data_IF_532471619564
#
_entry.id   IF_532471619564
#
_cell.length_a   1.000
_cell.length_b   1.000
_cell.length_c   1.000
_cell.angle_alpha   90.00
_cell.angle_beta   90.00
_cell.angle_gamma   90.00
#
_symmetry.space_group_name_H-M   'P 1'
#
loop_
_entity.id
_entity.type
_entity.pdbx_description
1 polymer ?
#
# COMPACT_ATOMS: atom_id res chain seq x y z
N UNK A 1 4.68 37.53 27.47
CA UNK A 1 5.40 35.96 27.24
C UNK A 1 5.36 35.87 25.54
N UNK A 2 5.35 36.14 24.69
CA UNK A 2 5.00 35.27 23.37
C UNK A 2 5.85 35.08 22.62
N UNK A 3 5.29 33.61 23.18
CA UNK A 3 5.87 32.12 22.66
C UNK A 3 6.39 32.15 20.63
N UNK A 4 7.56 32.04 20.76
CA UNK A 4 8.25 32.61 19.65
C UNK A 4 7.36 31.06 18.55
N UNK A 5 7.13 31.45 16.98
CA UNK A 5 7.25 30.45 16.02
C UNK A 5 7.99 29.59 15.57
N UNK A 6 7.98 28.20 16.50
CA UNK A 6 8.80 27.36 15.99
C UNK A 6 9.18 26.77 14.54
N UNK A 7 10.87 27.36 14.20
CA UNK A 7 11.17 27.24 12.92
C UNK A 7 11.02 26.15 12.26
N UNK A 8 10.98 25.02 13.12
CA UNK A 8 10.67 23.28 12.46
C UNK A 8 9.62 23.73 11.68
N UNK A 9 8.33 24.04 11.88
CA UNK A 9 7.01 24.23 11.70
C UNK A 9 6.94 24.98 10.19
N UNK A 10 8.04 25.60 9.87
CA UNK A 10 7.63 26.22 8.71
C UNK A 10 8.56 25.61 7.71
N UNK A 11 9.37 25.38 7.68
CA UNK A 11 10.60 24.33 6.98
C UNK A 11 9.92 22.94 6.57
N UNK A 12 9.17 22.70 7.71
CA UNK A 12 8.35 21.37 7.29
C UNK A 12 6.84 21.43 5.93
N UNK A 13 6.27 22.60 6.22
CA UNK A 13 5.52 23.49 5.69
C UNK A 13 6.16 23.19 3.68
N UNK A 14 6.80 24.14 3.74
CA UNK A 14 7.65 24.68 2.75
C UNK A 14 8.16 23.62 1.95
N UNK A 15 8.76 22.43 2.54
CA UNK A 15 9.42 21.18 1.82
C UNK A 15 7.88 19.99 1.72
N UNK A 16 7.22 20.40 2.26
CA UNK A 16 5.68 19.53 2.12
C UNK A 16 5.36 20.10 0.99
N UNK A 17 5.12 21.57 0.63
CA UNK A 17 4.16 22.38 -0.51
C UNK A 17 4.91 22.13 -1.97
N UNK A 18 6.52 22.47 -1.40
CA UNK A 18 7.35 21.97 -2.90
C UNK A 18 7.15 20.39 -3.49
N UNK A 19 6.85 19.58 -2.48
CA UNK A 19 7.66 18.58 -2.81
C UNK A 19 5.86 18.14 -3.48
N UNK A 20 5.02 18.38 -3.23
CA UNK A 20 3.25 18.39 -3.40
C UNK A 20 3.30 18.97 -5.46
N UNK A 21 3.71 20.29 -5.24
CA UNK A 21 3.89 20.74 -6.23
C UNK A 21 4.72 20.11 -7.38
N UNK A 22 5.74 19.57 -6.88
CA UNK A 22 6.62 18.66 -7.91
C UNK A 22 6.17 17.39 -8.56
N UNK A 23 5.06 16.93 -7.67
CA UNK A 23 4.44 15.35 -7.38
C UNK A 23 3.22 15.85 -8.71
N UNK A 24 2.26 16.87 -8.27
CA UNK A 24 1.23 16.82 -8.97
C UNK A 24 1.54 16.55 -10.67
N UNK A 25 2.35 16.99 -11.27
CA UNK A 25 3.16 17.18 -12.80
C UNK A 25 3.43 15.61 -13.25
N UNK A 26 3.98 15.15 -12.09
CA UNK A 26 4.06 13.27 -12.38
C UNK A 26 3.48 12.64 -11.99
N UNK A 27 2.25 12.97 -11.48
CA UNK A 27 0.95 12.08 -10.90
C UNK A 27 -0.02 11.94 -11.75
N UNK A 28 -0.08 12.84 -12.62
CA UNK A 28 -1.26 12.46 -14.00
C UNK A 28 -0.41 11.93 -14.86
N UNK A 29 0.37 11.91 -14.96
CA UNK A 29 1.47 11.28 -15.54
C UNK A 29 1.55 9.47 -15.55
N UNK A 30 1.77 9.24 -13.58
CA UNK A 30 1.86 8.06 -13.62
C UNK A 30 0.73 7.35 -12.99
N UNK A 31 -0.22 8.14 -13.03
CA UNK A 31 -2.02 7.78 -13.08
C UNK A 31 -2.65 7.37 -14.03
N UNK A 32 -1.62 7.68 -15.33
CA UNK A 32 -2.36 7.19 -16.61
C UNK A 32 -1.76 5.81 -17.21
N UNK A 33 -0.40 5.99 -16.41
CA UNK A 33 0.03 4.31 -16.87
C UNK A 33 -0.30 3.50 -15.66
N UNK A 34 -0.79 3.90 -14.57
CA UNK A 34 -1.59 3.22 -13.80
C UNK A 34 -3.01 2.42 -14.14
N UNK A 35 -3.45 3.74 -14.52
CA UNK A 35 -4.86 2.86 -15.00
C UNK A 35 -4.89 2.62 -16.67
N UNK A 36 -3.41 2.44 -16.66
CA UNK A 36 -2.92 1.67 -18.20
C UNK A 36 -3.25 0.41 -18.58
N UNK A 37 -3.23 -0.31 -16.77
CA UNK A 37 -3.03 -2.00 -16.69
C UNK A 37 -3.24 -2.58 -15.31
N UNK A 38 -2.96 -1.87 -14.49
CA UNK A 38 -2.99 -2.75 -12.78
C UNK A 38 -3.77 -2.41 -11.89
N UNK A 39 -4.23 -0.87 -12.01
CA UNK A 39 -5.36 -0.91 -11.15
C UNK A 39 -6.78 0.33 -11.30
N UNK A 40 -7.01 -0.16 -12.28
CA UNK A 40 -7.73 0.33 -13.86
C UNK A 40 -9.10 0.67 -13.03
N UNK A 41 -9.38 -0.34 -12.08
CA UNK A 41 -10.49 -0.84 -11.81
C UNK A 41 -10.83 -0.18 -10.04
N UNK A 42 -10.01 0.33 -9.43
CA UNK A 42 -9.85 1.10 -8.46
C UNK A 42 -9.65 2.67 -9.00
N UNK A 43 -10.96 2.93 -8.80
CA UNK A 43 -11.58 4.34 -9.09
C UNK A 43 -11.42 5.76 -8.20
N UNK A 44 -11.23 5.17 -6.94
CA UNK A 44 -10.87 6.09 -5.75
C UNK A 44 -9.71 6.22 -5.62
N UNK A 45 -9.29 7.56 -5.79
CA UNK A 45 -7.83 8.22 -5.75
C UNK A 45 -7.30 8.18 -4.26
N UNK A 46 -7.91 8.32 -3.31
CA UNK A 46 -7.11 7.95 -1.90
C UNK A 46 -7.11 6.85 -1.46
N UNK A 47 -7.72 5.61 -1.94
CA UNK A 47 -7.52 4.07 -2.22
C UNK A 47 -6.16 3.88 -3.21
N UNK A 48 -5.82 4.12 -4.07
CA UNK A 48 -5.10 3.93 -5.13
C UNK A 48 -3.45 4.24 -4.04
N UNK A 49 -3.43 5.55 -3.41
CA UNK A 49 -2.76 6.44 -2.82
C UNK A 49 -2.19 5.11 -1.45
N UNK A 50 -2.69 4.61 -0.64
CA UNK A 50 -2.94 4.12 0.45
C UNK A 50 -2.60 2.64 -0.61
N UNK A 51 -2.89 2.05 -1.30
CA UNK A 51 -2.50 0.56 -2.03
C UNK A 51 -1.24 1.13 -2.74
N UNK A 52 -0.38 2.09 -3.38
CA UNK A 52 1.05 2.66 -3.57
C UNK A 52 2.08 2.68 -2.22
N UNK A 53 1.12 3.07 -0.78
CA UNK A 53 2.75 3.27 -0.08
C UNK A 53 2.75 2.34 0.80
N UNK A 54 1.67 0.82 0.43
CA UNK A 54 2.30 -0.38 0.58
C UNK A 54 3.99 -0.93 0.07
N UNK A 55 4.08 -0.18 -0.87
CA UNK A 55 4.99 -0.58 -1.89
C UNK A 55 6.70 0.04 -1.13
N UNK A 56 6.35 0.75 -0.93
CA UNK A 56 7.77 1.39 0.17
C UNK A 56 7.91 0.99 1.17
N UNK A 57 6.95 -0.29 1.84
CA UNK A 57 7.45 -0.92 3.09
C UNK A 57 8.79 -1.80 2.55
N UNK A 58 9.38 -2.10 3.65
CA UNK A 58 10.47 -3.34 3.55
C UNK A 58 9.88 -4.53 3.28
N UNK A 59 9.15 -4.90 3.96
CA UNK A 59 8.28 -6.35 3.46
C UNK A 59 8.11 -6.24 2.18
N UNK A 60 7.60 -4.90 1.17
CA UNK A 60 7.08 -5.25 -0.25
C UNK A 60 8.26 -5.60 -0.73
N UNK A 61 10.05 -5.52 -0.32
CA UNK A 61 11.07 -6.26 -1.16
C UNK A 61 10.81 -7.53 -1.47
N UNK A 62 10.78 -8.22 -0.26
CA UNK A 62 10.38 -9.74 0.30
C UNK A 62 9.14 -9.88 -0.93
N UNK A 63 8.33 -9.79 -0.98
CA UNK A 63 7.26 -10.06 -1.88
C UNK A 63 7.39 -9.75 -3.32
N UNK A 64 7.96 -8.75 -3.32
CA UNK A 64 8.74 -8.58 -4.95
C UNK A 64 9.72 -10.08 -5.47
N UNK A 65 10.35 -10.23 -4.42
CA UNK A 65 11.57 -11.51 -4.42
C UNK A 65 11.46 -12.74 -5.14
N UNK A 66 10.41 -13.15 -3.79
CA UNK A 66 9.84 -14.61 -3.98
C UNK A 66 8.10 -14.54 -4.64
N UNK A 67 7.47 -13.78 -4.75
CA UNK A 67 6.09 -13.98 -5.16
C UNK A 67 6.63 -13.55 -6.83
N UNK A 68 6.69 -14.41 -7.46
CA UNK A 68 6.70 -14.05 -9.21
C UNK A 68 5.74 -13.51 -10.03
N UNK A 69 4.51 -14.14 -9.36
CA UNK A 69 3.09 -13.80 -10.05
C UNK A 69 2.94 -12.37 -9.65
N UNK A 70 2.53 -11.53 -10.42
CA UNK A 70 2.04 -9.99 -10.53
C UNK A 70 0.70 -10.14 -10.11
N UNK A 71 -0.40 -10.38 -10.74
CA UNK A 71 -2.02 -11.10 -9.93
C UNK A 71 -1.36 -11.27 -8.25
N UNK A 72 -0.77 -12.16 -7.73
CA UNK A 72 -0.82 -12.60 -6.49
C UNK A 72 0.00 -11.04 -5.96
N UNK A 73 0.99 -10.82 -5.87
CA UNK A 73 1.36 -9.57 -5.46
C UNK A 73 0.22 -8.50 -5.44
N UNK A 74 -0.61 -7.84 -6.34
CA UNK A 74 -0.93 -7.02 -6.70
C UNK A 74 -2.34 -7.17 -5.06
N UNK A 75 -2.70 -8.75 -5.01
CA UNK A 75 -4.13 -8.58 -4.26
C UNK A 75 -3.25 -8.71 -2.89
N UNK A 76 -1.65 -9.35 -2.61
CA UNK A 76 -1.32 -8.91 -1.45
C UNK A 76 -0.87 -7.49 -1.06
N UNK A 77 -0.90 -6.75 -2.15
CA UNK A 77 -0.91 -5.03 -1.87
C UNK A 77 -1.76 -4.97 -1.35
N UNK A 78 -3.07 -4.91 -1.95
CA UNK A 78 -4.52 -4.87 -1.59
C UNK A 78 -5.15 -5.09 -0.25
N UNK A 79 -4.44 -6.34 -0.07
CA UNK A 79 -4.85 -6.92 1.54
C UNK A 79 -4.04 -6.01 2.82
N UNK A 80 -2.99 -5.91 2.26
CA UNK A 80 -2.00 -4.61 3.01
C UNK A 80 -2.79 -3.53 2.96
N UNK A 81 -3.74 -2.67 2.28
CA UNK A 81 -4.29 -1.82 2.25
C UNK A 81 -5.74 -1.90 3.16
N UNK A 82 -6.07 -3.03 2.84
CA UNK A 82 -7.53 -3.67 3.79
C UNK A 82 -6.77 -3.40 5.23
N UNK A 83 -6.02 -4.11 5.74
CA UNK A 83 -5.33 -3.98 7.34
C UNK A 83 -5.24 -2.14 7.68
N UNK A 84 -4.97 -1.41 6.69
CA UNK A 84 -4.46 -0.10 6.60
C UNK A 84 -6.08 0.91 6.87
N UNK A 85 -7.18 0.18 6.40
CA UNK A 85 -8.50 0.94 6.35
C UNK A 85 -9.23 0.09 7.58
N UNK A 86 -9.05 -0.92 7.99
CA UNK A 86 -9.32 -1.57 8.99
C UNK A 86 -8.34 -1.01 10.67
N UNK A 87 -7.32 -0.45 10.21
CA UNK A 87 -6.95 -0.03 11.45
C UNK A 87 -7.24 1.39 11.41
N UNK A 88 -7.75 1.87 10.68
CA UNK A 88 -8.56 3.54 10.37
C UNK A 88 -9.32 3.89 11.05
N UNK A 89 -10.21 2.32 11.25
CA UNK A 89 -11.53 2.08 11.41
C UNK A 89 -12.56 3.32 9.84
N UNK A 90 -11.89 2.84 8.88
CA UNK A 90 -12.91 3.09 7.23
C UNK A 90 -13.47 2.12 6.62
N UNK A 91 -14.44 1.50 7.83
CA UNK A 91 -15.10 0.30 6.75
C UNK A 91 -15.58 0.30 5.42
N UNK A 92 -16.29 1.56 5.13
CA UNK A 92 -16.93 1.97 3.52
C UNK A 92 -15.44 1.62 2.43
N UNK A 93 -14.56 2.05 3.09
CA UNK A 93 -13.07 1.93 2.13
C UNK A 93 -13.32 0.29 2.32
N UNK A 94 -13.01 -0.30 3.40
CA UNK A 94 -12.44 -1.21 3.35
C UNK A 94 -13.79 -2.72 2.81
N UNK A 95 -14.87 -2.30 2.93
CA UNK A 95 -15.47 -3.00 2.20
C UNK A 95 -15.80 -2.86 0.62
N UNK A 96 -15.56 -1.73 -0.04
CA UNK A 96 -15.60 -1.82 -1.21
C UNK A 96 -14.54 -2.30 -1.98
N UNK A 97 -13.45 -2.13 -1.14
CA UNK A 97 -11.88 -2.69 -1.40
C UNK A 97 -11.90 -4.11 -1.79
N UNK A 98 -12.53 -4.71 -0.69
CA UNK A 98 -13.28 -6.02 -0.57
C UNK A 98 -14.20 -7.05 -1.78
N UNK A 99 -14.71 -5.90 -2.35
CA UNK A 99 -15.79 -6.14 -3.70
C UNK A 99 -15.32 -5.86 -4.72
N UNK A 100 -13.67 -5.07 -4.73
CA UNK A 100 -13.18 -5.09 -5.77
C UNK A 100 -12.43 -5.94 -6.12
N UNK A 101 -11.63 -6.30 -5.45
CA UNK A 101 -10.77 -7.60 -5.61
C UNK A 101 -11.56 -8.64 -5.48
N UNK A 102 -12.92 -9.12 -5.12
CA UNK A 102 -13.85 -10.05 -4.94
C UNK A 102 -14.05 -10.02 -6.72
N UNK A 103 -14.09 -8.71 -7.56
CA UNK A 103 -14.70 -9.02 -8.97
C UNK A 103 -13.64 -9.05 -9.68
N UNK A 104 -12.30 -8.80 -9.35
CA UNK A 104 -11.55 -8.55 -10.23
C UNK A 104 -10.38 -10.11 -10.12
N UNK A 105 -10.71 -10.70 -9.32
CA UNK A 105 -9.74 -11.56 -8.89
C UNK A 105 -10.33 -13.23 -8.13
N UNK A 106 -11.76 -13.10 -8.16
CA UNK A 106 -12.76 -13.78 -7.79
C UNK A 106 -12.68 -14.00 -6.12
N UNK A 107 -13.23 -14.96 -5.68
CA UNK A 107 -13.32 -15.61 -4.11
C UNK A 107 -11.50 -15.97 -4.14
N UNK A 108 -11.03 -16.65 -4.46
CA UNK A 108 -9.27 -16.89 -4.73
C UNK A 108 -8.63 -15.56 -4.29
N UNK A 109 -8.71 -14.73 -5.05
CA UNK A 109 -7.99 -13.60 -4.74
C UNK A 109 -8.42 -12.66 -3.45
N UNK A 110 -9.19 -12.83 -3.15
CA UNK A 110 -10.41 -11.85 -1.98
C UNK A 110 -9.56 -12.87 -0.95
N UNK A 111 -9.08 -14.35 -0.95
CA UNK A 111 -8.42 -15.17 0.49
C UNK A 111 -7.02 -14.47 0.34
N UNK A 112 -6.40 -14.61 -0.99
CA UNK A 112 -4.76 -14.35 -0.52
C UNK A 112 -5.01 -12.43 -0.02
N UNK A 113 -5.69 -11.60 -0.31
CA UNK A 113 -5.88 -10.37 0.61
C UNK A 113 -6.39 -10.26 1.80
N UNK A 114 -7.11 -11.23 1.79
CA UNK A 114 -7.20 -11.73 3.18
C UNK A 114 -6.53 -12.19 3.99
N UNK A 115 -5.12 -12.87 3.90
CA UNK A 115 -4.15 -13.92 4.23
C UNK A 115 -3.07 -12.07 4.73
N UNK A 116 -3.09 -11.37 3.51
CA UNK A 116 -2.46 -10.48 3.66
C UNK A 116 -2.47 -9.53 4.37
N UNK A 117 -3.99 -9.26 4.85
CA UNK A 117 -4.85 -8.28 5.87
C UNK A 117 -4.29 -9.17 7.23
N UNK A 118 -4.70 -10.15 7.56
CA UNK A 118 -4.40 -11.06 8.59
C UNK A 118 -3.06 -11.10 9.62
N UNK A 119 -1.92 -10.33 8.53
CA UNK A 119 -0.49 -10.70 8.26
C UNK A 119 -0.13 -11.92 8.68
N UNK A 120 -0.59 -12.93 7.79
CA UNK A 120 -0.51 -13.97 7.61
C UNK A 120 0.79 -14.19 7.16
N UNK A 121 0.77 -14.09 5.43
CA UNK A 121 1.93 -14.05 4.78
C UNK A 121 3.21 -13.30 5.72
N UNK A 122 2.99 -12.01 6.22
CA UNK A 122 3.97 -11.52 6.96
C UNK A 122 4.84 -12.72 7.56
N UNK A 123 4.04 -13.40 8.66
CA UNK A 123 4.21 -14.22 9.68
C UNK A 123 5.37 -15.73 8.96
N UNK A 124 4.36 -16.35 7.70
CA UNK A 124 5.13 -16.96 7.17
C UNK A 124 6.51 -16.81 6.58
N UNK A 125 6.72 -15.59 6.02
CA UNK A 125 7.97 -15.37 5.11
C UNK A 125 9.16 -15.10 7.03
N UNK A 126 8.72 -14.44 7.53
CA UNK A 126 9.03 -14.25 9.04
C UNK A 126 9.99 -15.72 9.15
N UNK A 127 9.04 -17.14 8.91
CA UNK A 127 9.61 -18.35 9.65
C UNK A 127 10.10 -18.91 8.73
N UNK A 128 10.26 -19.24 7.47
CA UNK A 128 10.83 -19.11 6.45
C UNK A 128 12.51 -18.29 6.46
N UNK A 129 12.41 -17.41 6.68
CA UNK A 129 13.87 -16.32 6.52
C UNK A 129 14.60 -15.96 7.95
N UNK A 130 13.38 -15.98 8.85
CA UNK A 130 14.25 -15.65 10.01
C UNK A 130 14.91 -17.11 10.89
N UNK A 131 14.58 -18.14 10.31
CA UNK A 131 15.49 -19.26 10.54
C UNK A 131 16.61 -19.15 10.17
N UNK A 132 17.25 -18.56 8.87
CA UNK A 132 18.49 -18.48 7.93
C UNK A 132 19.14 -17.69 8.73
N UNK A 133 19.03 -16.32 9.94
CA UNK A 133 19.86 -15.55 10.28
C UNK A 133 20.19 -16.16 11.99
N UNK A 134 19.94 -17.48 12.41
CA UNK A 134 20.27 -18.17 13.45
C UNK A 134 21.88 -19.13 12.95
N UNK A 135 22.81 -18.80 12.11
CA UNK A 135 23.68 -19.13 11.57
C UNK A 135 25.13 -18.13 11.57
N UNK A 136 25.49 -17.54 12.81
CA UNK A 136 26.76 -17.22 13.09
C UNK A 136 26.83 -17.24 14.27
#
# INVERSE_FOLDING_TARGET
MVSEPDPIASTVKGAAKAVMEHFEEKFEDFIERFKRGELAFIVDKETIEVVRKQREKPSWKLYRKYVSDSDIRLQIEMGLSLRAFEKEKNYEKLDNLRRIIRNKFGTRGLHVAQLSQNGLIDKYLWLLFGKTTNET
#
